data_IF_143687821560
#
_entry.id   IF_143687821560
#
_cell.length_a   1.000
_cell.length_b   1.000
_cell.length_c   1.000
_cell.angle_alpha   90.00
_cell.angle_beta   90.00
_cell.angle_gamma   90.00
#
_symmetry.space_group_name_H-M   'P 1'
#
loop_
_entity.id
_entity.type
_entity.pdbx_description
1 polymer ?
#
# COMPACT_ATOMS: atom_id res chain seq x y z
N UNK A 1 -1.32 -41.34 14.06
CA UNK A 1 -0.81 -41.03 13.63
C UNK A 1 -0.68 -40.56 12.96
N UNK A 2 -0.93 -40.77 13.48
CA UNK A 2 -0.49 -40.17 13.42
C UNK A 2 -0.02 -39.57 12.99
N UNK A 3 -0.86 -39.33 13.20
CA UNK A 3 -0.71 -38.99 13.17
C UNK A 3 -0.72 -38.84 12.65
N UNK A 4 -1.10 -38.87 12.95
CA UNK A 4 -1.19 -37.76 12.62
C UNK A 4 -0.85 -37.70 12.40
N UNK A 5 -1.35 -37.69 12.58
CA UNK A 5 -0.87 -36.88 12.23
C UNK A 5 -0.59 -36.16 12.25
N UNK A 6 -1.25 -36.87 12.16
CA UNK A 6 -0.86 -36.01 11.96
C UNK A 6 -0.91 -35.34 11.19
N UNK A 7 -0.95 -35.97 11.89
CA UNK A 7 -0.84 -34.70 11.94
C UNK A 7 -0.35 -34.13 11.19
N UNK A 8 -0.83 -33.89 11.41
CA UNK A 8 -0.08 -33.26 11.38
C UNK A 8 0.86 -32.45 11.45
N UNK A 9 0.45 -32.89 11.36
CA UNK A 9 1.35 -32.28 12.17
C UNK A 9 1.95 -31.75 11.25
N UNK A 10 2.15 -31.46 11.57
CA UNK A 10 2.64 -30.58 11.78
C UNK A 10 3.45 -30.02 11.65
N UNK A 11 3.37 -29.75 11.85
CA UNK A 11 4.36 -28.93 11.60
C UNK A 11 4.84 -28.39 11.51
N UNK A 12 4.64 -28.71 11.81
CA UNK A 12 4.98 -27.55 11.67
C UNK A 12 5.28 -27.35 11.03
N UNK A 13 5.39 -27.13 11.68
CA UNK A 13 5.63 -26.17 11.12
C UNK A 13 5.98 -25.74 10.59
N UNK A 14 5.73 -25.98 10.75
CA UNK A 14 5.54 -24.65 11.07
C UNK A 14 5.77 -24.49 10.91
N UNK A 15 5.57 -24.18 11.05
CA UNK A 15 5.07 -23.79 11.10
C UNK A 15 4.84 -23.85 11.39
N UNK A 16 4.27 -23.42 11.54
CA UNK A 16 4.71 -22.41 11.63
C UNK A 16 3.74 -22.02 11.39
N UNK A 17 4.26 -21.84 12.18
CA UNK A 17 3.84 -21.26 11.77
C UNK A 17 3.77 -20.23 11.49
N UNK A 18 3.51 -20.05 11.66
CA UNK A 18 3.05 -19.14 10.86
C UNK A 18 2.60 -18.85 11.11
N UNK A 19 2.12 -19.66 11.16
CA UNK A 19 1.25 -19.54 11.18
C UNK A 19 0.07 -18.20 11.62
N UNK A 20 0.94 -18.14 12.06
CA UNK A 20 0.10 -17.21 12.73
C UNK A 20 -0.59 -16.48 11.79
N UNK A 21 -1.49 -16.43 12.33
CA UNK A 21 -2.50 -15.68 11.16
C UNK A 21 -2.36 -14.61 10.46
N UNK A 22 -1.21 -15.04 10.08
CA UNK A 22 -0.92 -13.96 8.97
C UNK A 22 -1.79 -13.63 7.86
N UNK A 23 -2.11 -12.04 8.05
CA UNK A 23 -2.10 -11.65 6.86
C UNK A 23 -1.71 -11.70 5.55
N UNK A 24 -2.40 -11.56 4.68
CA UNK A 24 -1.94 -11.81 3.11
C UNK A 24 -0.85 -10.92 2.69
N UNK A 25 0.11 -11.11 1.90
CA UNK A 25 1.02 -10.40 1.53
C UNK A 25 0.77 -9.44 0.70
N UNK A 26 0.54 -8.05 0.86
CA UNK A 26 -0.02 -7.05 -0.01
C UNK A 26 0.95 -6.91 -1.12
N UNK A 27 0.49 -6.25 -2.27
CA UNK A 27 0.90 -5.68 -3.29
C UNK A 27 0.94 -3.83 -3.54
N UNK A 28 2.20 -3.43 -3.27
CA UNK A 28 2.20 -2.04 -2.77
C UNK A 28 2.54 -0.95 -3.71
N UNK A 29 2.40 -0.31 -4.47
CA UNK A 29 2.92 0.46 -5.26
C UNK A 29 2.75 1.56 -4.50
N UNK A 30 4.36 2.05 -4.60
CA UNK A 30 4.84 3.45 -3.80
C UNK A 30 5.49 4.56 -4.97
N UNK A 31 4.38 5.61 -5.29
CA UNK A 31 4.79 6.50 -6.22
C UNK A 31 5.51 7.71 -5.30
N UNK A 32 6.51 7.72 -5.22
CA UNK A 32 7.38 9.02 -4.61
C UNK A 32 7.99 9.21 -5.45
N UNK A 33 8.87 10.61 -5.58
CA UNK A 33 10.02 10.83 -6.62
C UNK A 33 10.77 11.12 -6.00
N UNK A 34 10.97 10.89 -4.41
CA UNK A 34 12.06 11.07 -3.88
C UNK A 34 13.20 10.06 -3.86
N UNK A 35 14.58 9.62 -4.19
CA UNK A 35 14.91 8.50 -4.35
C UNK A 35 15.55 8.42 -2.34
N UNK A 36 15.62 9.21 -1.41
CA UNK A 36 15.72 8.94 -0.28
C UNK A 36 14.53 8.26 0.77
N UNK A 37 13.17 9.12 0.08
CA UNK A 37 11.93 8.69 0.76
C UNK A 37 11.61 6.73 0.32
N UNK A 38 12.15 6.58 -0.95
CA UNK A 38 11.71 5.57 -1.57
C UNK A 38 12.60 4.85 -1.03
N UNK A 39 14.03 4.81 -0.72
CA UNK A 39 15.02 3.43 0.06
C UNK A 39 14.39 3.62 1.41
N UNK A 40 13.86 4.87 2.22
CA UNK A 40 13.54 4.31 3.63
C UNK A 40 12.31 3.79 3.88
N UNK A 41 11.02 4.07 3.21
CA UNK A 41 10.06 3.22 2.74
C UNK A 41 9.81 2.02 2.57
N UNK A 42 10.89 1.58 1.49
CA UNK A 42 11.53 0.04 1.13
C UNK A 42 12.35 -0.69 2.30
N UNK A 43 12.85 -0.04 3.23
CA UNK A 43 13.31 -0.39 4.37
C UNK A 43 12.74 -0.92 5.25
N UNK A 44 11.80 -0.44 5.70
CA UNK A 44 10.63 -0.45 6.55
C UNK A 44 10.18 -1.58 6.24
N UNK A 45 10.01 -2.16 4.88
CA UNK A 45 8.88 -3.10 4.42
C UNK A 45 9.67 -4.76 3.71
N UNK A 46 11.43 -4.30 4.01
CA UNK A 46 12.12 -5.37 3.36
C UNK A 46 12.17 -6.37 4.09
N UNK A 47 11.59 -6.21 5.33
CA UNK A 47 11.66 -7.81 6.08
C UNK A 47 10.11 -8.14 6.80
N UNK A 48 9.20 -7.74 5.41
CA UNK A 48 8.03 -8.20 5.61
C UNK A 48 7.83 -8.64 4.60
N UNK A 49 6.50 -9.47 4.43
CA UNK A 49 5.63 -10.50 3.58
C UNK A 49 5.25 -9.26 2.16
N UNK A 50 5.00 -8.45 2.48
CA UNK A 50 4.70 -7.51 1.25
C UNK A 50 5.34 -7.08 -0.06
N UNK A 51 4.97 -7.19 -0.95
CA UNK A 51 6.22 -6.57 -2.09
C UNK A 51 5.90 -5.17 -2.71
N UNK A 52 6.55 -4.23 -2.88
CA UNK A 52 6.75 -3.29 -3.25
C UNK A 52 7.20 -3.22 -4.67
N UNK A 53 5.93 -1.79 -5.49
CA UNK A 53 6.87 -1.92 -6.76
C UNK A 53 7.16 -0.29 -6.50
N UNK A 54 7.90 0.17 -7.43
CA UNK A 54 8.01 1.85 -7.23
C UNK A 54 7.74 2.41 -8.69
N UNK A 55 7.54 3.52 -8.44
CA UNK A 55 7.14 4.42 -9.53
C UNK A 55 7.61 6.13 -9.34
N UNK A 56 8.48 6.92 -9.98
CA UNK A 56 8.72 8.06 -9.67
C UNK A 56 8.36 8.95 -10.04
N UNK A 57 6.99 9.15 -10.55
CA UNK A 57 6.18 10.09 -10.71
C UNK A 57 4.74 9.86 -10.73
N UNK A 58 3.61 11.03 -10.55
CA UNK A 58 2.37 10.22 -11.04
C UNK A 58 1.75 9.76 -12.33
N UNK A 59 2.59 10.30 -13.17
CA UNK A 59 2.08 9.89 -14.78
C UNK A 59 3.03 8.28 -14.39
N UNK A 60 3.47 7.53 -14.15
CA UNK A 60 4.26 6.18 -14.00
C UNK A 60 3.36 5.41 -12.94
N UNK A 61 3.24 6.59 -11.94
CA UNK A 61 2.39 5.53 -10.92
C UNK A 61 1.21 5.07 -11.70
N UNK A 62 0.46 6.31 -12.39
CA UNK A 62 -1.07 5.39 -12.95
C UNK A 62 -1.02 4.51 -14.14
N UNK A 63 0.58 4.21 -15.43
CA UNK A 63 0.64 4.06 -15.94
C UNK A 63 0.74 2.25 -15.24
N UNK A 64 1.41 1.96 -14.25
CA UNK A 64 1.50 0.92 -13.69
C UNK A 64 0.61 0.43 -12.96
N UNK A 65 -0.57 1.03 -12.27
CA UNK A 65 -1.49 0.86 -11.83
C UNK A 65 -2.19 0.08 -13.10
N UNK A 66 -2.18 0.86 -14.19
CA UNK A 66 -3.17 0.08 -14.86
C UNK A 66 -2.80 -1.01 -15.87
N UNK A 67 -1.38 -1.24 -15.27
CA UNK A 67 -1.18 -2.50 -16.29
C UNK A 67 -0.82 -3.56 -15.09
N UNK A 68 -1.22 -3.36 -14.02
CA UNK A 68 -0.90 -4.58 -12.53
C UNK A 68 -1.75 -4.35 -11.77
N UNK A 69 -1.75 -5.32 -10.77
CA UNK A 69 -2.50 -5.79 -9.62
C UNK A 69 -1.93 -5.65 -8.45
N UNK A 70 -2.58 -4.21 -7.91
CA UNK A 70 -1.96 -3.71 -6.83
C UNK A 70 -2.76 -3.76 -5.53
N UNK A 71 -2.84 -3.95 -4.09
CA UNK A 71 -3.89 -3.78 -3.05
C UNK A 71 -3.76 -2.77 -2.54
N UNK A 72 -2.71 -1.86 -2.67
CA UNK A 72 -2.69 -0.06 -1.96
C UNK A 72 -1.43 0.08 -3.07
N UNK A 73 -1.69 1.84 -2.96
CA UNK A 73 -1.01 2.78 -3.23
C UNK A 73 -0.72 3.96 -2.20
N UNK A 74 0.56 4.06 -1.83
CA UNK A 74 0.96 4.58 -1.25
C UNK A 74 1.64 6.40 -2.46
N UNK A 75 1.05 7.12 -2.21
CA UNK A 75 0.99 8.18 -3.10
C UNK A 75 1.21 9.56 -2.48
N UNK A 76 2.86 10.01 -2.90
CA UNK A 76 2.93 11.39 -2.50
C UNK A 76 1.90 12.40 -3.00
N UNK A 77 2.15 13.30 -2.52
CA UNK A 77 0.94 14.33 -2.83
C UNK A 77 1.96 15.73 -3.62
N UNK A 78 2.86 15.55 -3.35
CA UNK A 78 3.81 16.42 -4.14
C UNK A 78 4.99 16.02 -4.60
N UNK A 79 5.09 15.89 -6.40
CA UNK A 79 5.38 15.74 -6.96
C UNK A 79 5.82 16.19 -8.31
N UNK A 80 6.89 16.45 -9.35
CA UNK A 80 6.91 16.85 -10.60
C UNK A 80 6.20 16.01 -11.62
N UNK A 81 5.63 16.60 -12.82
CA UNK A 81 5.28 15.80 -14.25
C UNK A 81 3.86 15.55 -13.35
N UNK A 82 3.07 14.80 -12.82
CA UNK A 82 1.90 14.85 -12.24
C UNK A 82 2.05 14.56 -10.78
N UNK A 83 1.45 15.33 -9.88
CA UNK A 83 0.89 15.51 -8.70
C UNK A 83 0.20 14.18 -8.00
N UNK A 84 0.10 13.88 -7.18
CA UNK A 84 -0.74 13.02 -6.01
C UNK A 84 -2.12 13.00 -6.59
N UNK A 85 -2.42 14.72 -5.98
CA UNK A 85 -4.03 14.87 -6.47
C UNK A 85 -4.52 14.16 -7.65
N UNK A 86 -3.95 15.00 -8.84
CA UNK A 86 -4.10 14.09 -10.44
C UNK A 86 -4.02 12.87 -10.17
N UNK A 87 -3.29 12.14 -9.80
CA UNK A 87 -2.79 10.72 -10.19
C UNK A 87 -3.92 10.02 -9.53
N UNK A 88 -4.13 10.53 -8.32
CA UNK A 88 -5.59 9.72 -7.57
C UNK A 88 -6.62 10.54 -8.21
N UNK A 89 -7.53 11.40 -8.79
CA UNK A 89 -8.58 11.51 -9.72
C UNK A 89 -8.23 10.45 -11.04
N UNK A 90 -7.12 10.60 -11.52
CA UNK A 90 -7.04 9.53 -13.00
C UNK A 90 -7.54 8.15 -12.77
N UNK A 91 -6.93 7.84 -11.15
CA UNK A 91 -7.00 6.49 -11.00
C UNK A 91 -8.16 5.98 -10.44
N UNK A 92 -8.85 7.01 -9.91
CA UNK A 92 -10.46 6.80 -9.34
C UNK A 92 -11.39 6.99 -10.62
N UNK A 93 -11.30 7.91 -12.04
CA UNK A 93 -12.25 7.48 -13.35
C UNK A 93 -11.29 6.38 -14.44
N UNK A 94 -10.23 5.85 -14.14
CA UNK A 94 -9.88 4.72 -14.67
C UNK A 94 -10.63 3.73 -14.40
N UNK A 95 -10.55 3.21 -12.81
CA UNK A 95 -11.68 2.61 -12.21
C UNK A 95 -12.35 2.65 -12.51
N UNK A 96 -13.77 3.55 -12.17
CA UNK A 96 -15.31 3.55 -12.76
C UNK A 96 -15.43 3.20 -14.05
N UNK A 97 -14.37 3.81 -15.35
CA UNK A 97 -14.70 3.53 -16.21
C UNK A 97 -14.22 2.28 -16.98
N UNK A 98 -13.97 1.40 -15.98
CA UNK A 98 -13.34 -0.57 -16.42
C UNK A 98 -14.17 -0.97 -15.42
N UNK A 99 -15.00 -0.35 -14.53
CA UNK A 99 -15.84 -1.22 -13.56
C UNK A 99 -15.10 -2.27 -12.50
N UNK A 100 -14.07 -1.05 -12.03
CA UNK A 100 -13.58 -2.36 -11.15
C UNK A 100 -13.58 -1.47 -9.73
N UNK A 101 -13.14 -2.80 -8.76
CA UNK A 101 -13.15 -1.85 -7.18
C UNK A 101 -12.17 -0.77 -6.77
N UNK A 102 -12.76 0.08 -5.87
CA UNK A 102 -11.54 1.00 -5.61
C UNK A 102 -10.12 0.30 -4.86
N UNK A 103 -9.13 0.78 -5.53
CA UNK A 103 -7.88 0.15 -4.90
C UNK A 103 -7.76 1.13 -3.74
N UNK A 104 -7.06 0.56 -2.61
CA UNK A 104 -6.91 1.45 -1.48
C UNK A 104 -5.70 2.76 -1.44
N UNK A 105 -5.98 3.95 -1.87
CA UNK A 105 -5.36 5.21 -2.00
C UNK A 105 -4.59 5.75 -0.78
N UNK A 106 -3.33 5.97 -0.24
CA UNK A 106 -2.80 6.27 1.12
C UNK A 106 -2.20 7.50 0.49
N UNK A 107 -2.38 9.05 1.35
CA UNK A 107 -2.03 10.22 0.74
C UNK A 107 -0.71 10.28 1.80
N UNK A 108 0.20 10.67 1.18
CA UNK A 108 2.06 10.68 1.72
C UNK A 108 1.79 12.18 1.22
N UNK A 109 1.62 13.08 2.67
CA UNK A 109 1.77 14.50 2.66
C UNK A 109 2.54 14.95 3.73
N UNK A 110 3.30 16.55 3.68
CA UNK A 110 4.49 17.41 4.60
C UNK A 110 3.51 17.58 5.37
N UNK A 111 2.15 17.69 4.78
CA UNK A 111 1.74 19.10 5.94
C UNK A 111 0.26 17.93 6.11
N UNK A 112 -0.33 18.34 7.36
CA UNK A 112 -1.84 17.77 8.18
C UNK A 112 -2.36 18.67 8.26
N UNK A 113 -2.31 19.77 7.58
CA UNK A 113 -3.40 20.75 7.78
C UNK A 113 -5.36 20.22 6.74
N UNK A 114 -5.65 21.15 7.52
CA UNK A 114 -7.45 20.65 7.87
C UNK A 114 -8.11 20.87 6.33
N UNK A 115 -7.54 22.40 6.20
CA UNK A 115 -8.06 22.22 4.00
C UNK A 115 -7.09 20.77 3.47
N UNK A 116 -6.03 20.78 3.06
CA UNK A 116 -5.17 19.75 2.37
C UNK A 116 -5.77 19.00 2.73
N UNK A 117 -5.89 18.13 3.97
CA UNK A 117 -6.73 16.93 3.96
C UNK A 117 -8.19 16.99 3.72
N UNK A 118 -8.75 17.63 3.48
CA UNK A 118 -9.69 17.77 2.66
C UNK A 118 -9.93 17.67 1.31
N UNK A 119 -8.76 18.26 0.63
CA UNK A 119 -8.53 17.97 -0.98
C UNK A 119 -8.06 16.54 -1.12
N UNK A 120 -7.18 16.03 -0.31
CA UNK A 120 -6.96 14.86 -0.64
C UNK A 120 -8.24 13.70 -0.55
N UNK A 121 -9.13 13.90 0.60
CA UNK A 121 -9.93 12.90 0.72
C UNK A 121 -11.02 13.38 -0.76
N UNK A 122 -11.34 14.37 -1.00
CA UNK A 122 -11.98 14.81 -1.89
C UNK A 122 -11.34 14.10 -3.31
N UNK A 123 -10.02 14.24 -3.70
CA UNK A 123 -9.57 13.66 -4.78
C UNK A 123 -9.84 11.87 -4.85
N UNK A 124 -10.15 11.00 -3.61
CA UNK A 124 -10.54 10.31 -3.54
C UNK A 124 -9.46 9.14 -3.16
N UNK A 125 -8.42 9.65 -2.18
CA UNK A 125 -7.55 9.13 -1.06
C UNK A 125 -8.50 8.28 -0.10
N UNK A 126 -8.23 7.30 0.48
CA UNK A 126 -8.76 6.63 1.75
C UNK A 126 -8.44 6.73 2.83
N UNK A 127 -7.06 7.36 2.97
CA UNK A 127 -5.95 8.11 4.18
C UNK A 127 -5.17 8.76 3.72
N UNK A 128 -4.37 9.31 4.85
CA UNK A 128 -3.21 9.91 4.37
C UNK A 128 -2.01 9.73 5.66
N UNK A 129 -0.88 9.59 5.71
CA UNK A 129 0.07 10.09 6.77
C UNK A 129 1.18 11.10 6.43
N UNK A 130 1.89 12.00 7.46
CA UNK A 130 2.42 12.62 7.35
C UNK A 130 3.97 12.51 7.41
N UNK A 131 4.86 12.72 6.41
CA UNK A 131 6.18 12.84 6.33
C UNK A 131 6.73 13.75 7.72
N UNK A 132 8.04 12.91 8.15
CA UNK A 132 8.47 11.86 7.41
C UNK A 132 7.37 10.57 8.03
N UNK A 133 7.84 9.68 7.18
CA UNK A 133 7.31 8.30 7.48
C UNK A 133 7.39 7.61 8.51
N UNK A 134 6.67 7.46 9.68
CA UNK A 134 7.64 6.23 10.44
C UNK A 134 6.86 5.13 10.10
N UNK A 135 8.25 3.85 10.77
CA UNK A 135 7.72 2.35 10.38
C UNK A 135 6.66 1.94 11.12
N UNK A 136 6.77 2.17 12.56
CA UNK A 136 5.69 1.63 13.08
C UNK A 136 4.21 1.87 12.73
N UNK A 137 3.66 3.45 12.30
CA UNK A 137 2.72 3.98 12.00
C UNK A 137 2.49 3.14 10.69
N UNK A 138 3.28 2.79 9.72
CA UNK A 138 3.63 2.30 8.17
C UNK A 138 3.10 0.68 8.62
N UNK A 139 3.33 0.31 9.49
CA UNK A 139 3.31 -1.70 9.56
C UNK A 139 1.65 -1.57 10.91
N UNK A 140 1.59 -0.61 11.21
CA UNK A 140 0.05 -0.74 11.75
C UNK A 140 -1.15 -0.78 11.01
N UNK A 141 -1.03 0.23 10.20
CA UNK A 141 -2.25 1.00 8.76
C UNK A 141 -1.85 -0.49 7.48
N UNK A 142 0.02 -1.01 7.48
CA UNK A 142 -0.69 -2.24 6.61
C UNK A 142 -1.25 -3.70 7.41
N UNK A 143 -0.64 -3.63 8.60
CA UNK A 143 -1.73 -4.92 9.80
C UNK A 143 -3.05 -4.66 9.52
N UNK A 144 -3.63 -3.69 9.17
CA UNK A 144 -5.07 -3.12 9.29
C UNK A 144 -6.05 -3.71 7.90
N UNK A 145 -4.96 -3.38 7.09
CA UNK A 145 -5.18 -3.68 5.64
C UNK A 145 -4.85 -5.40 5.21
N UNK A 146 -4.05 -6.02 5.70
CA UNK A 146 -4.11 -7.25 5.53
C UNK A 146 -5.43 -8.07 6.09
N UNK A 147 -6.01 -7.50 7.38
CA UNK A 147 -7.13 -8.18 7.91
C UNK A 147 -8.30 -7.84 7.38
N UNK A 148 -8.09 -6.86 6.23
CA UNK A 148 -9.73 -6.73 6.06
C UNK A 148 -9.47 -7.38 4.45
N UNK A 149 -8.49 -7.32 4.23
CA UNK A 149 -8.44 -8.04 2.37
C UNK A 149 -8.40 -9.62 2.78
N UNK A 150 -8.35 -9.91 4.10
CA UNK A 150 -7.90 -11.66 4.09
C UNK A 150 -9.84 -11.63 4.13
N UNK A 151 -11.04 -11.08 3.87
CA UNK A 151 -11.76 -11.34 3.99
C UNK A 151 -12.76 -11.80 2.57
#
# INVERSE_FOLDING_TARGET
LGRSKSGFSPSPQGAAPQAAPQGRSLRILLVEDSPDNQVLIQSYLKNTIHRVDLADNGQIGVAKFQNGHYDLILMDMQMPVMDGITATRTIRRWEQEQGLPAVQIIALTALALKEESARIFEAGCNAHMTKPLKRTTLLELLLAYEKTRAQ
#
